data_IF_085668545591
#
_entry.id   IF_085668545591
#
_cell.length_a   1.000
_cell.length_b   1.000
_cell.length_c   1.000
_cell.angle_alpha   90.00
_cell.angle_beta   90.00
_cell.angle_gamma   90.00
#
_symmetry.space_group_name_H-M   'P 1'
#
loop_
_entity.id
_entity.type
_entity.pdbx_description
1 polymer ?
#
# COMPACT_ATOMS: atom_id res chain seq x y z
N UNK A 1 0.86 11.04 4.95
CA UNK A 1 0.16 9.87 4.98
C UNK A 1 -0.80 9.70 3.87
N UNK A 2 -1.79 10.69 3.68
CA UNK A 2 -3.02 10.54 3.68
C UNK A 2 -2.94 10.72 1.75
N UNK A 3 -1.75 11.29 1.00
CA UNK A 3 -1.80 11.14 -0.29
C UNK A 3 -1.12 9.43 -0.38
N UNK A 4 -0.53 8.91 0.46
CA UNK A 4 -0.19 7.39 -0.26
C UNK A 4 -1.87 6.77 -0.44
N UNK A 5 -2.65 7.29 0.60
CA UNK A 5 -3.95 6.30 0.55
C UNK A 5 -4.40 6.82 -0.72
N UNK A 6 -4.42 8.28 -1.33
CA UNK A 6 -5.12 8.02 -2.40
C UNK A 6 -4.44 7.51 -3.49
N UNK A 7 -2.70 7.94 -3.50
CA UNK A 7 -2.43 7.05 -4.69
C UNK A 7 -2.38 5.88 -5.03
N UNK A 8 -2.80 5.26 -3.69
CA UNK A 8 -3.11 3.36 -3.66
C UNK A 8 -4.36 3.27 -4.18
N UNK A 9 -5.39 4.00 -3.57
CA UNK A 9 -7.10 4.26 -4.26
C UNK A 9 -6.83 4.38 -5.42
N UNK A 10 -6.51 5.02 -6.10
CA UNK A 10 -6.33 5.09 -7.95
C UNK A 10 -5.81 4.00 -8.06
N UNK A 11 -4.58 3.54 -8.22
CA UNK A 11 -4.39 2.32 -8.19
C UNK A 11 -4.99 1.07 -8.31
N UNK A 12 -5.67 0.86 -7.45
CA UNK A 12 -7.26 -0.39 -6.95
C UNK A 12 -8.44 -0.08 -6.96
N UNK A 13 -8.51 1.11 -7.66
CA UNK A 13 -9.75 1.83 -7.64
C UNK A 13 -10.82 1.02 -8.61
N UNK A 14 -10.48 0.15 -9.20
CA UNK A 14 -10.95 -0.79 -10.14
C UNK A 14 -11.64 -1.85 -9.39
N UNK A 15 -10.97 -2.02 -8.21
CA UNK A 15 -10.71 -3.88 -7.26
C UNK A 15 -11.25 -3.32 -6.09
N UNK A 16 -10.77 -2.44 -5.47
CA UNK A 16 -11.42 -1.89 -4.11
C UNK A 16 -11.74 -0.51 -3.81
N UNK A 17 -12.96 0.02 -4.30
CA UNK A 17 -13.21 1.62 -4.38
C UNK A 17 -12.83 2.39 -3.14
N UNK A 18 -13.29 1.27 -1.91
CA UNK A 18 -13.58 1.88 -0.48
C UNK A 18 -11.79 1.71 -0.08
N UNK A 19 -10.72 1.50 -0.87
CA UNK A 19 -9.11 1.44 -0.33
C UNK A 19 -9.16 3.02 -0.03
N UNK A 20 -9.65 4.10 -0.33
CA UNK A 20 -9.17 5.26 0.82
C UNK A 20 -9.45 5.30 2.00
N UNK A 21 -10.68 4.64 2.25
CA UNK A 21 -11.23 4.61 3.49
C UNK A 21 -10.64 3.64 4.18
N UNK A 22 -10.65 2.92 3.71
CA UNK A 22 -9.49 1.38 4.37
C UNK A 22 -8.56 1.64 4.98
N UNK A 23 -7.92 2.45 3.96
CA UNK A 23 -6.13 2.56 4.12
C UNK A 23 -6.35 3.96 5.57
N UNK A 24 -7.21 4.49 5.63
CA UNK A 24 -7.13 5.77 7.04
C UNK A 24 -7.46 5.19 8.31
N UNK A 25 -7.89 4.17 8.04
CA UNK A 25 -8.74 3.55 9.01
C UNK A 25 -7.53 3.12 10.36
N UNK A 26 -8.55 3.28 11.55
CA UNK A 26 -7.63 2.74 12.42
C UNK A 26 -5.83 3.80 12.60
N UNK A 27 -6.19 5.09 12.15
CA UNK A 27 -4.88 5.75 12.38
C UNK A 27 -3.61 5.32 11.20
N UNK A 28 -4.11 4.98 10.35
CA UNK A 28 -3.08 4.13 9.32
C UNK A 28 -2.05 2.55 10.09
N UNK A 29 -2.96 2.54 10.93
CA UNK A 29 -2.19 1.45 11.84
C UNK A 29 -2.83 -0.73 11.11
N UNK A 30 -3.40 -0.16 9.68
CA UNK A 30 -3.56 -1.35 8.96
C UNK A 30 -2.90 -2.03 8.14
N UNK A 31 -3.46 -2.66 7.41
CA UNK A 31 -2.35 -3.72 6.53
C UNK A 31 -2.83 -3.29 5.02
N UNK A 32 -3.63 -2.47 4.92
CA UNK A 32 -3.95 -1.66 3.82
C UNK A 32 -2.81 -0.64 3.55
N UNK A 33 -3.22 -0.04 4.74
CA UNK A 33 -1.65 1.53 4.26
C UNK A 33 -0.57 0.87 4.42
N UNK A 34 -0.34 -0.43 4.86
CA UNK A 34 1.07 -0.89 5.21
C UNK A 34 1.70 -1.77 3.38
N UNK A 35 0.46 -2.08 2.68
CA UNK A 35 0.66 -2.57 1.89
C UNK A 35 0.71 -1.53 0.86
N UNK A 36 0.07 -0.43 0.83
CA UNK A 36 0.26 0.70 -0.12
C UNK A 36 1.35 1.93 0.21
N UNK A 37 2.19 1.61 1.48
CA UNK A 37 3.57 2.26 2.03
C UNK A 37 4.73 1.67 1.37
N UNK A 38 4.65 0.05 1.07
CA UNK A 38 5.96 -0.47 0.26
C UNK A 38 5.77 -0.39 -0.84
N UNK A 39 4.22 -0.23 -1.86
CA UNK A 39 4.64 0.07 -3.28
C UNK A 39 4.99 1.42 -3.43
N UNK A 40 5.25 2.69 -2.81
CA UNK A 40 5.36 3.99 -2.81
C UNK A 40 6.88 4.05 -1.76
N UNK A 41 7.40 3.08 -0.82
CA UNK A 41 8.41 3.08 -0.26
C UNK A 41 9.80 3.51 -1.64
N UNK A 42 10.77 4.05 -0.93
CA UNK A 42 11.81 3.97 -2.31
C UNK A 42 12.72 2.81 -1.51
N UNK A 43 13.31 1.97 -2.70
CA UNK A 43 14.03 0.53 -2.50
C UNK A 43 15.46 0.86 -1.05
N UNK A 44 15.89 2.12 -1.44
CA UNK A 44 16.98 2.48 -0.14
C UNK A 44 16.64 2.63 1.13
N UNK A 45 15.46 1.87 1.15
CA UNK A 45 14.80 1.71 2.68
C UNK A 45 14.68 0.03 3.05
N UNK A 46 15.33 -0.93 1.79
CA UNK A 46 15.50 -1.98 1.86
C UNK A 46 16.11 -3.31 3.41
N UNK A 47 16.83 -2.63 4.28
CA UNK A 47 17.50 -2.96 5.46
C UNK A 47 16.19 -3.02 6.15
N UNK A 48 15.35 -3.56 5.80
CA UNK A 48 14.33 -4.07 6.98
C UNK A 48 13.66 -5.41 6.00
N UNK A 49 14.56 -6.51 6.40
CA UNK A 49 14.44 -7.86 6.25
C UNK A 49 13.18 -8.42 6.22
N UNK A 50 12.27 -8.27 5.01
CA UNK A 50 11.36 -9.23 5.04
C UNK A 50 10.23 -9.07 3.43
N UNK A 51 10.82 -10.17 2.70
CA UNK A 51 10.18 -10.77 2.06
C UNK A 51 9.49 -10.00 0.91
N UNK A 52 9.56 -9.70 -0.46
CA UNK A 52 8.89 -9.59 -1.45
C UNK A 52 8.87 -10.85 -2.40
N UNK A 53 7.98 -12.27 -1.71
CA UNK A 53 7.25 -12.73 -2.48
C UNK A 53 6.31 -12.22 -4.02
N UNK A 54 7.66 -12.69 -4.91
CA UNK A 54 6.83 -12.34 -6.39
C UNK A 54 5.51 -12.59 -6.41
N UNK A 55 4.86 -11.83 -7.37
CA UNK A 55 3.97 -12.14 -8.17
C UNK A 55 4.07 -11.80 -9.34
N UNK A 56 4.26 -13.40 -10.61
CA UNK A 56 4.20 -13.25 -11.53
C UNK A 56 3.25 -13.03 -12.51
N UNK A 57 3.58 -12.32 -13.73
CA UNK A 57 2.82 -11.84 -14.69
C UNK A 57 1.97 -13.15 -15.12
N UNK A 58 0.67 -12.96 -15.16
CA UNK A 58 -0.34 -13.71 -16.18
C UNK A 58 -0.92 -12.70 -17.02
#
# INVERSE_FOLDING_TARGET
MDRICELCHDMYSHQRPNMRADCRSGCFRNEDFKRCLRLFRPMTSLIDNKSRKSRSIK
#
